data_IF_885522359023
#
_entry.id   IF_885522359023
#
_cell.length_a   1.000
_cell.length_b   1.000
_cell.length_c   1.000
_cell.angle_alpha   90.00
_cell.angle_beta   90.00
_cell.angle_gamma   90.00
#
_symmetry.space_group_name_H-M   'P 1'
#
loop_
_entity.id
_entity.type
_entity.pdbx_description
1 polymer ?
#
# COMPACT_ATOMS: atom_id res chain seq x y z
N UNK A 1 -22.59 -15.39 17.49
CA UNK A 1 -22.30 -15.70 16.53
C UNK A 1 -20.92 -15.91 16.38
N UNK A 2 -20.33 -16.97 15.35
CA UNK A 2 -18.82 -17.54 15.83
C UNK A 2 -18.07 -16.24 14.93
N UNK A 3 -17.64 -15.92 15.94
CA UNK A 3 -16.29 -14.82 15.43
C UNK A 3 -15.08 -15.03 14.71
N UNK A 4 -15.51 -15.16 13.52
CA UNK A 4 -14.47 -15.81 12.24
C UNK A 4 -13.25 -14.75 12.40
N UNK A 5 -12.02 -15.53 12.74
CA UNK A 5 -11.20 -14.43 12.93
C UNK A 5 -10.73 -13.91 11.62
N UNK A 6 -9.95 -12.72 11.34
CA UNK A 6 -9.26 -11.71 10.15
C UNK A 6 -8.67 -13.13 9.60
N UNK A 7 -7.64 -13.53 10.23
CA UNK A 7 -6.80 -14.95 9.44
C UNK A 7 -7.69 -15.67 8.74
N UNK A 8 -9.09 -16.15 9.41
CA UNK A 8 -9.46 -17.21 8.74
C UNK A 8 -10.18 -16.44 7.32
N UNK A 9 -11.01 -15.09 7.51
CA UNK A 9 -11.41 -14.29 6.36
C UNK A 9 -10.56 -14.31 4.78
N UNK A 10 -9.15 -13.59 5.66
CA UNK A 10 -8.32 -13.64 4.69
C UNK A 10 -7.73 -14.85 3.57
N UNK A 11 -7.40 -16.12 3.94
CA UNK A 11 -7.16 -17.27 4.07
C UNK A 11 -8.16 -17.60 3.31
N UNK A 12 -9.87 -17.43 3.78
CA UNK A 12 -10.39 -18.33 2.60
C UNK A 12 -10.17 -17.01 1.47
N UNK A 13 -10.83 -15.94 1.37
CA UNK A 13 -10.44 -14.86 0.05
C UNK A 13 -9.30 -15.40 -0.84
N UNK A 14 -8.68 -15.57 -0.12
CA UNK A 14 -6.74 -15.76 -1.15
C UNK A 14 -7.31 -17.47 -1.91
N UNK A 15 -7.65 -18.62 -0.82
CA UNK A 15 -8.58 -19.75 -1.69
C UNK A 15 -9.05 -19.52 -2.68
N UNK A 16 -9.94 -18.73 -3.16
CA UNK A 16 -10.64 -18.01 -4.15
C UNK A 16 -12.20 -18.65 -3.67
N UNK A 17 -12.30 -18.72 -2.24
CA UNK A 17 -14.05 -19.17 -1.75
C UNK A 17 -14.59 -17.98 -2.36
N UNK A 18 -14.28 -16.59 -2.44
CA UNK A 18 -15.46 -15.66 -2.71
C UNK A 18 -15.07 -15.38 -4.23
N UNK A 19 -15.73 -15.91 -5.39
CA UNK A 19 -15.50 -15.59 -6.54
C UNK A 19 -16.52 -14.54 -7.44
N UNK A 20 -16.70 -13.18 -6.99
CA UNK A 20 -16.64 -12.41 -8.00
C UNK A 20 -15.68 -11.57 -9.09
N UNK A 21 -16.68 -11.32 -9.85
CA UNK A 21 -16.51 -10.89 -10.95
C UNK A 21 -15.38 -9.68 -10.96
N UNK A 22 -15.53 -8.82 -10.36
CA UNK A 22 -14.52 -7.84 -10.34
C UNK A 22 -13.33 -8.23 -8.89
N UNK A 23 -13.39 -9.42 -8.80
CA UNK A 23 -11.82 -10.01 -7.82
C UNK A 23 -11.40 -10.82 -8.95
N UNK A 24 -11.92 -11.31 -10.29
CA UNK A 24 -11.71 -12.23 -11.05
C UNK A 24 -10.48 -11.36 -12.52
N UNK A 25 -11.54 -9.54 -12.58
CA UNK A 25 -10.87 -8.73 -13.03
C UNK A 25 -9.40 -8.19 -12.67
N UNK A 26 -9.51 -7.90 -11.33
CA UNK A 26 -8.09 -7.12 -11.03
C UNK A 26 -7.17 -8.11 -10.46
N UNK A 27 -7.32 -9.56 -10.29
CA UNK A 27 -6.53 -11.01 -10.44
C UNK A 27 -5.59 -10.74 -11.82
N UNK A 28 -6.56 -10.69 -12.85
CA UNK A 28 -6.03 -10.46 -14.35
C UNK A 28 -4.59 -9.62 -14.54
N UNK A 29 -5.53 -8.21 -14.06
CA UNK A 29 -4.83 -6.80 -14.23
C UNK A 29 -3.79 -7.11 -13.36
N UNK A 30 -3.58 -7.50 -12.01
CA UNK A 30 -2.35 -7.90 -10.94
C UNK A 30 -1.44 -8.71 -11.77
N UNK A 31 -1.82 -10.08 -12.19
CA UNK A 31 -0.79 -10.91 -13.34
C UNK A 31 -0.08 -9.96 -14.26
N UNK A 32 -0.74 -9.35 -15.20
CA UNK A 32 -0.19 -8.57 -16.37
C UNK A 32 0.85 -7.81 -15.43
N UNK A 33 0.67 -6.67 -14.86
CA UNK A 33 1.67 -5.77 -13.51
C UNK A 33 2.72 -6.62 -13.44
N UNK A 34 2.36 -7.79 -12.44
CA UNK A 34 3.65 -8.59 -11.85
C UNK A 34 4.20 -9.45 -12.78
N UNK A 35 3.95 -9.79 -13.91
CA UNK A 35 4.58 -10.12 -15.11
C UNK A 35 6.10 -9.21 -15.98
N UNK A 36 5.19 -8.31 -16.03
CA UNK A 36 5.79 -6.92 -16.31
C UNK A 36 7.00 -6.28 -15.81
N UNK A 37 6.82 -6.23 -14.20
CA UNK A 37 7.58 -6.11 -13.12
C UNK A 37 8.65 -7.30 -13.45
N UNK A 38 8.52 -8.70 -13.69
CA UNK A 38 9.16 -9.67 -13.13
C UNK A 38 10.32 -9.54 -14.32
N UNK A 39 9.69 -9.62 -15.70
CA UNK A 39 10.11 -9.45 -16.94
C UNK A 39 11.50 -8.06 -17.08
N UNK A 40 10.91 -6.98 -16.75
CA UNK A 40 11.80 -5.93 -16.83
C UNK A 40 12.05 -5.36 -15.04
N UNK A 41 12.65 -6.32 -14.67
CA UNK A 41 13.15 -6.44 -13.32
C UNK A 41 14.00 -4.93 -13.19
N UNK A 42 14.94 -4.69 -14.06
CA UNK A 42 15.77 -3.45 -13.23
C UNK A 42 14.98 -2.55 -13.99
N UNK A 43 15.39 -0.99 -13.65
CA UNK A 43 15.39 0.09 -13.67
C UNK A 43 15.99 0.93 -14.42
N UNK A 44 17.24 0.05 -15.94
CA UNK A 44 18.14 1.16 -16.68
C UNK A 44 17.88 1.45 -18.08
N UNK A 45 16.70 0.73 -18.35
CA UNK A 45 16.17 0.92 -19.63
C UNK A 45 14.67 2.39 -19.60
N UNK A 46 14.26 3.06 -20.31
CA UNK A 46 13.91 4.39 -19.87
C UNK A 46 12.42 3.84 -20.62
N UNK A 47 12.24 2.93 -21.39
CA UNK A 47 11.05 2.47 -22.40
C UNK A 47 10.70 1.29 -21.62
N UNK A 48 10.82 0.45 -20.77
CA UNK A 48 11.00 -0.74 -19.73
C UNK A 48 10.38 0.19 -18.32
N UNK A 49 10.97 0.98 -18.01
CA UNK A 49 10.00 1.76 -16.86
C UNK A 49 9.27 2.79 -17.07
N UNK A 50 9.29 3.35 -18.34
CA UNK A 50 7.95 3.86 -18.89
C UNK A 50 7.01 3.21 -18.81
N UNK A 51 7.05 1.68 -19.56
CA UNK A 51 6.17 0.93 -19.53
C UNK A 51 5.53 0.35 -17.91
N UNK A 52 6.52 -0.03 -17.02
CA UNK A 52 5.94 -0.15 -15.78
C UNK A 52 5.16 0.86 -15.36
N UNK A 53 5.39 2.08 -15.39
CA UNK A 53 4.74 3.19 -15.30
C UNK A 53 3.42 3.52 -15.27
N UNK A 54 2.77 3.32 -17.08
CA UNK A 54 2.19 3.08 -17.65
C UNK A 54 0.70 2.11 -17.15
N UNK A 55 1.19 1.21 -16.89
CA UNK A 55 0.43 0.12 -16.69
C UNK A 55 -0.12 0.28 -14.61
N UNK A 56 0.66 0.62 -14.16
CA UNK A 56 0.34 1.01 -12.89
C UNK A 56 -0.51 2.54 -13.04
N UNK A 57 -0.11 3.40 -13.41
CA UNK A 57 -1.27 4.58 -14.33
C UNK A 57 -2.32 3.88 -14.47
N UNK A 58 -2.70 3.16 -15.29
CA UNK A 58 -3.75 2.38 -16.24
C UNK A 58 -4.94 1.56 -14.95
N UNK A 59 -4.13 0.73 -14.35
CA UNK A 59 -4.77 -0.46 -13.81
C UNK A 59 -4.73 0.09 -12.52
N UNK A 60 -4.06 0.99 -11.51
CA UNK A 60 -4.45 1.50 -10.24
C UNK A 60 -4.74 3.03 -9.98
N UNK A 61 -5.26 3.60 -11.25
CA UNK A 61 -5.45 4.85 -11.63
C UNK A 61 -4.28 6.00 -10.28
N UNK A 62 -3.15 5.76 -10.82
CA UNK A 62 -1.82 6.35 -10.06
C UNK A 62 -2.54 8.07 -10.30
N UNK A 63 -2.86 8.49 -11.63
CA UNK A 63 -3.06 10.02 -11.79
C UNK A 63 -1.56 10.39 -12.45
N UNK A 64 -1.01 9.44 -12.39
CA UNK A 64 0.20 10.23 -13.59
C UNK A 64 -0.02 10.54 -14.74
N UNK A 65 0.17 12.04 -14.88
CA UNK A 65 -0.09 12.51 -16.45
C UNK A 65 1.08 12.26 -17.46
N UNK A 66 2.22 12.90 -16.37
CA UNK A 66 3.74 13.05 -17.24
C UNK A 66 4.70 11.52 -16.75
N UNK A 67 4.03 10.18 -17.76
CA UNK A 67 4.81 9.36 -17.76
C UNK A 67 6.16 9.09 -18.20
N UNK A 68 6.40 9.38 -19.43
CA UNK A 68 8.03 10.00 -19.54
C UNK A 68 8.76 10.81 -18.33
N UNK A 69 8.45 11.45 -17.92
CA UNK A 69 9.26 12.68 -16.85
C UNK A 69 9.10 11.67 -15.72
N UNK A 70 8.00 10.84 -15.55
CA UNK A 70 8.14 9.49 -14.16
C UNK A 70 9.12 8.59 -14.33
N UNK A 71 9.47 8.61 -15.65
CA UNK A 71 9.92 7.31 -15.78
C UNK A 71 11.89 7.71 -15.62
N UNK A 72 11.79 8.90 -16.01
CA UNK A 72 13.29 9.73 -15.96
C UNK A 72 13.64 9.98 -14.47
N UNK A 73 12.90 10.51 -13.92
CA UNK A 73 13.07 10.39 -12.69
C UNK A 73 13.36 9.47 -12.14
N UNK A 74 12.55 8.47 -11.81
CA UNK A 74 13.00 6.98 -11.62
C UNK A 74 14.33 6.43 -12.05
N UNK A 75 15.15 6.32 -13.24
CA UNK A 75 15.76 6.37 -13.42
C UNK A 75 17.41 7.06 -12.92
N UNK A 76 16.61 8.15 -12.73
CA UNK A 76 18.05 9.07 -12.13
C UNK A 76 18.25 8.86 -10.67
N UNK A 77 17.39 8.09 -9.97
CA UNK A 77 17.51 8.14 -8.60
C UNK A 77 18.47 6.17 -8.86
N UNK A 78 18.49 5.48 -9.61
CA UNK A 78 19.47 4.20 -9.64
C UNK A 78 18.79 3.72 -8.38
N UNK A 79 17.27 2.69 -8.71
CA UNK A 79 16.63 2.38 -7.22
C UNK A 79 16.91 1.06 -6.91
N UNK A 80 18.03 0.61 -8.01
CA UNK A 80 17.71 -1.19 -7.85
C UNK A 80 18.39 -1.58 -6.89
N UNK A 81 19.00 -1.17 -6.19
CA UNK A 81 19.85 -2.24 -5.00
C UNK A 81 19.24 -1.56 -3.76
N UNK A 82 18.86 -0.41 -3.84
CA UNK A 82 18.28 -0.04 -2.56
C UNK A 82 16.78 -0.30 -2.32
N UNK A 83 15.74 -0.99 -3.57
CA UNK A 83 14.75 -1.70 -3.57
C UNK A 83 14.82 -3.14 -3.03
N UNK A 84 15.99 -3.94 -3.23
CA UNK A 84 16.90 -4.93 -2.86
C UNK A 84 16.78 -4.82 -1.88
N UNK A 85 17.62 -3.82 -1.44
CA UNK A 85 17.74 -3.94 0.37
C UNK A 85 16.64 -3.37 1.17
N UNK A 86 15.57 -3.24 0.48
CA UNK A 86 14.46 -2.31 1.53
C UNK A 86 14.78 -1.30 2.11
N UNK A 87 15.46 -0.42 1.48
CA UNK A 87 15.41 0.91 2.13
C UNK A 87 13.84 1.60 1.61
N UNK A 88 13.50 2.03 2.55
CA UNK A 88 12.08 2.39 2.40
C UNK A 88 11.85 4.17 2.23
N UNK A 89 13.42 5.01 2.11
CA UNK A 89 13.36 6.05 1.74
C UNK A 89 13.26 6.43 0.45
N UNK A 90 13.37 5.22 -0.30
CA UNK A 90 13.38 5.18 -1.76
C UNK A 90 11.62 5.95 -2.16
N UNK A 91 11.08 5.00 -1.30
CA UNK A 91 9.68 5.00 -1.97
C UNK A 91 9.31 6.85 -1.74
N UNK A 92 9.55 8.11 -1.07
CA UNK A 92 9.51 9.23 -1.00
C UNK A 92 10.12 10.17 -1.57
N UNK A 93 11.50 9.19 -2.33
CA UNK A 93 12.23 10.02 -3.43
C UNK A 93 11.58 9.45 -4.78
N UNK A 94 11.16 8.18 -5.53
CA UNK A 94 10.27 7.89 -6.15
C UNK A 94 8.63 9.28 -6.26
N UNK A 95 8.18 9.52 -4.97
CA UNK A 95 6.92 9.97 -4.59
C UNK A 95 7.26 11.55 -5.03
N UNK A 96 8.26 12.20 -5.21
CA UNK A 96 8.64 13.91 -5.05
C UNK A 96 9.11 13.61 -6.28
N UNK A 97 7.77 13.81 -7.69
CA UNK A 97 8.29 14.04 -8.84
C UNK A 97 8.68 15.67 -9.46
N UNK A 98 9.99 16.04 -9.40
CA UNK A 98 9.93 17.18 -10.23
C UNK A 98 9.35 17.72 -11.18
N UNK A 99 8.72 18.64 -11.17
CA UNK A 99 8.14 19.48 -12.53
C UNK A 99 8.80 21.12 -12.79
N UNK A 100 8.30 21.50 -13.88
CA UNK A 100 8.81 22.67 -14.32
C UNK A 100 8.40 23.86 -13.29
N UNK A 101 9.53 24.87 -12.95
CA UNK A 101 9.52 25.87 -12.55
C UNK A 101 9.44 25.07 -10.66
N UNK A 102 10.26 24.31 -10.29
CA UNK A 102 10.90 24.32 -8.77
C UNK A 102 10.10 23.60 -8.73
N UNK A 103 8.53 23.25 -9.07
CA UNK A 103 7.32 22.48 -8.14
C UNK A 103 7.48 21.21 -8.44
N UNK A 104 7.36 20.88 -7.06
CA UNK A 104 6.96 18.96 -6.93
C UNK A 104 5.76 18.93 -6.37
N UNK A 105 5.73 17.18 -7.64
CA UNK A 105 4.34 16.54 -7.51
C UNK A 105 4.94 15.54 -6.76
N UNK A 106 3.89 15.46 -5.61
CA UNK A 106 3.84 14.36 -4.82
C UNK A 106 2.61 13.06 -4.89
N UNK A 107 3.38 11.58 -5.28
CA UNK A 107 2.80 10.77 -6.14
C UNK A 107 3.27 9.67 -5.45
N UNK A 108 2.77 9.85 -4.09
CA UNK A 108 2.48 8.74 -2.73
C UNK A 108 2.41 7.55 -3.18
N UNK A 109 1.07 7.43 -3.31
CA UNK A 109 0.26 5.86 -3.77
C UNK A 109 1.02 5.36 -5.16
N UNK A 110 1.17 6.14 -5.90
CA UNK A 110 2.26 5.61 -6.78
C UNK A 110 3.41 4.88 -6.79
N UNK A 111 4.58 5.32 -6.19
CA UNK A 111 5.67 5.22 -5.57
C UNK A 111 5.35 3.92 -4.47
N UNK A 112 4.47 4.42 -3.73
CA UNK A 112 4.64 2.43 -2.79
C UNK A 112 4.09 1.41 -3.73
N UNK A 113 2.89 1.38 -4.76
CA UNK A 113 2.91 0.37 -6.02
C UNK A 113 3.94 0.19 -6.41
N UNK A 114 4.87 1.32 -7.30
CA UNK A 114 6.38 0.74 -7.83
C UNK A 114 7.19 -0.01 -7.19
N UNK A 115 7.30 0.43 -5.86
CA UNK A 115 8.18 -0.23 -4.92
C UNK A 115 7.24 -2.08 -4.61
N UNK A 116 6.51 -2.21 -4.50
CA UNK A 116 5.76 -3.07 -4.05
C UNK A 116 6.08 -3.91 -5.13
N UNK A 117 5.46 -3.51 -6.34
CA UNK A 117 5.33 -4.60 -7.53
C UNK A 117 6.80 -5.11 -7.96
N UNK A 118 8.16 -4.38 -6.82
CA UNK A 118 9.61 -5.37 -7.50
C UNK A 118 9.33 -5.67 -6.31
N UNK A 119 9.57 -5.65 -5.25
CA UNK A 119 9.74 -6.38 -3.90
C UNK A 119 8.25 -6.41 -2.56
N UNK A 120 7.38 -7.42 -3.18
CA UNK A 120 5.86 -6.99 -2.58
C UNK A 120 6.40 -7.63 -1.22
N UNK A 121 7.13 -8.54 -0.49
CA UNK A 121 7.12 -8.99 0.90
C UNK A 121 8.05 -7.69 1.60
N UNK A 122 8.76 -6.68 1.02
CA UNK A 122 9.46 -5.25 2.03
C UNK A 122 8.52 -4.01 2.08
N UNK A 123 7.56 -3.81 0.71
CA UNK A 123 6.77 -2.33 0.83
C UNK A 123 5.29 -3.14 0.20
N UNK A 124 4.52 -2.59 1.44
CA UNK A 124 3.65 -2.62 1.63
C UNK A 124 2.83 -1.48 0.51
N UNK A 125 1.62 -1.23 -0.21
CA UNK A 125 1.28 -0.99 -0.59
C UNK A 125 0.31 0.59 -0.24
N UNK A 126 0.26 1.30 -0.07
CA UNK A 126 -0.46 2.36 0.40
C UNK A 126 -1.53 2.86 -0.37
N UNK A 127 -2.38 3.16 0.23
CA UNK A 127 -3.81 3.08 -0.66
C UNK A 127 -4.63 3.94 0.00
N UNK A 128 -5.77 4.43 -0.04
CA UNK A 128 -6.41 5.74 0.15
C UNK A 128 -7.65 4.88 1.65
N UNK A 129 -8.54 4.03 0.79
CA UNK A 129 -9.30 3.17 1.64
C UNK A 129 -8.83 2.66 2.88
N UNK A 130 -7.01 1.48 2.73
CA UNK A 130 -7.14 0.95 3.26
C UNK A 130 -6.21 1.68 4.80
N UNK A 131 -5.66 2.89 4.12
CA UNK A 131 -5.32 4.38 5.28
C UNK A 131 -6.43 4.52 6.02
N UNK A 132 -8.01 4.49 5.60
CA UNK A 132 -9.10 5.31 6.18
C UNK A 132 -9.07 3.99 7.51
N UNK A 133 -9.26 2.44 6.77
CA UNK A 133 -9.51 1.75 7.81
C UNK A 133 -8.47 1.47 9.09
N UNK A 134 -7.63 2.08 8.41
CA UNK A 134 -6.33 2.40 9.82
C UNK A 134 -6.51 3.28 10.55
N UNK A 135 -7.37 3.97 9.92
CA UNK A 135 -7.72 5.65 10.90
C UNK A 135 -8.87 5.21 11.67
N UNK A 136 -9.93 4.73 11.65
CA UNK A 136 -10.99 4.34 12.05
C UNK A 136 -10.56 2.85 13.06
N UNK A 137 -9.76 2.03 12.84
CA UNK A 137 -9.59 1.02 13.31
C UNK A 137 -8.73 1.94 15.02
N UNK A 138 -7.46 2.90 14.59
CA UNK A 138 -6.69 3.38 15.29
C UNK A 138 -8.00 4.46 15.62
N UNK A 139 -9.29 4.86 15.77
CA UNK A 139 -9.84 5.73 16.38
C UNK A 139 -10.70 5.08 17.88
N UNK A 140 -11.30 3.54 17.14
CA UNK A 140 -11.55 2.84 18.24
C UNK A 140 -11.00 2.04 19.00
N UNK A 141 -9.82 2.23 18.89
CA UNK A 141 -8.51 1.69 19.68
C UNK A 141 -8.24 -0.01 19.69
N UNK A 142 -8.66 -0.08 18.27
CA UNK A 142 -8.03 -1.69 17.57
C UNK A 142 -6.99 -1.66 17.17
N UNK A 143 -5.99 -0.96 17.25
CA UNK A 143 -4.85 -0.34 16.17
C UNK A 143 -3.72 -0.46 17.35
N UNK A 144 -3.22 -1.17 18.28
CA UNK A 144 -2.52 -1.70 18.88
C UNK A 144 -0.99 -1.62 18.45
N UNK A 145 0.37 -0.96 18.98
CA UNK A 145 0.46 -0.21 20.05
C UNK A 145 -0.10 1.69 20.20
N UNK A 146 -0.75 2.10 19.05
CA UNK A 146 -1.19 2.90 18.61
C UNK A 146 -2.20 3.42 19.24
N UNK A 147 -2.28 4.89 20.21
CA UNK A 147 -3.97 5.35 21.09
C UNK A 147 -4.09 6.77 20.30
N UNK A 148 -5.39 6.45 20.37
CA UNK A 148 -6.08 7.66 19.90
C UNK A 148 -6.51 8.58 21.22
N UNK A 149 -6.17 9.93 20.99
CA UNK A 149 -6.07 10.78 21.78
C UNK A 149 -6.89 11.97 21.36
N UNK A 150 -7.67 12.69 22.33
CA UNK A 150 -8.32 13.79 22.23
C UNK A 150 -7.22 15.30 22.02
N UNK A 151 -6.01 15.15 22.87
CA UNK A 151 -5.05 16.00 23.32
C UNK A 151 -4.07 15.18 22.21
N UNK A 152 -3.17 16.58 21.74
CA UNK A 152 -2.05 15.83 21.15
C UNK A 152 -0.96 15.45 22.14
N UNK A 153 -0.46 14.40 22.73
CA UNK A 153 0.32 14.01 23.46
C UNK A 153 1.96 14.15 22.49
N UNK A 154 2.92 13.56 23.15
CA UNK A 154 4.53 13.67 23.06
C UNK A 154 4.51 12.43 21.84
N UNK A 155 5.44 11.96 20.61
CA UNK A 155 5.60 11.64 19.80
C UNK A 155 5.94 10.39 19.94
N UNK A 156 6.60 10.18 21.19
CA UNK A 156 7.51 9.06 21.83
C UNK A 156 6.47 7.76 22.73
N UNK A 157 4.62 8.37 22.86
CA UNK A 157 4.01 7.52 23.81
C UNK A 157 2.68 6.80 23.01
N UNK A 158 3.48 6.57 21.60
CA UNK A 158 2.29 6.47 20.07
C UNK A 158 0.82 6.80 20.41
N UNK A 159 0.96 8.11 20.79
CA UNK A 159 -0.21 9.15 21.14
C UNK A 159 -1.10 9.80 19.95
N UNK A 160 -1.76 9.80 19.13
CA UNK A 160 -2.11 11.12 18.43
C UNK A 160 -3.62 11.61 18.19
N UNK A 161 -4.00 12.10 17.71
CA UNK A 161 -5.68 12.60 17.26
C UNK A 161 -5.60 11.48 15.92
N UNK A 162 -6.89 11.43 15.66
CA UNK A 162 -7.00 10.84 14.26
C UNK A 162 -6.82 11.45 13.00
N UNK A 163 -6.49 12.71 12.86
CA UNK A 163 -6.07 13.66 11.62
C UNK A 163 -4.76 13.37 11.64
N UNK A 164 -4.00 13.76 12.81
CA UNK A 164 -2.81 13.51 12.97
C UNK A 164 -1.94 12.30 12.54
N UNK A 165 -3.08 10.87 13.36
CA UNK A 165 -2.31 9.79 12.57
C UNK A 165 -2.52 9.87 11.16
N UNK A 166 -3.65 10.07 10.68
CA UNK A 166 -3.84 9.70 9.05
C UNK A 166 -3.04 10.91 8.27
N UNK A 167 -2.80 11.79 9.16
CA UNK A 167 -1.38 12.39 8.47
C UNK A 167 -0.39 11.54 8.24
N UNK A 168 0.46 11.50 9.28
CA UNK A 168 1.48 10.32 9.90
C UNK A 168 1.74 9.02 8.79
N UNK A 169 0.19 8.45 8.19
CA UNK A 169 0.69 7.29 7.51
C UNK A 169 1.28 8.15 6.20
N UNK A 170 1.46 9.30 6.05
CA UNK A 170 2.15 9.83 4.26
C UNK A 170 3.55 9.66 4.92
N UNK A 171 4.56 9.15 6.14
CA UNK A 171 5.55 8.81 6.00
C UNK A 171 5.61 7.56 6.05
N UNK A 172 6.61 7.21 5.04
CA UNK A 172 6.36 5.45 4.47
C UNK A 172 6.97 4.81 5.93
N UNK A 173 7.82 5.43 6.43
CA UNK A 173 8.42 4.06 7.77
C UNK A 173 7.37 4.09 8.45
N UNK A 174 6.70 5.35 8.95
CA UNK A 174 5.32 5.32 10.00
C UNK A 174 4.21 4.34 9.52
N UNK A 175 4.30 4.37 8.12
CA UNK A 175 3.32 3.44 6.90
C UNK A 175 3.72 2.03 7.23
N UNK A 176 4.63 1.66 7.32
CA UNK A 176 5.13 0.06 7.06
C UNK A 176 5.16 0.11 8.85
N UNK A 177 5.10 1.09 9.80
CA UNK A 177 4.97 0.40 11.51
C UNK A 177 3.89 -0.11 11.62
N UNK A 178 3.12 0.69 11.05
CA UNK A 178 1.18 0.75 11.25
C UNK A 178 0.93 -0.47 10.90
N UNK A 179 1.40 -1.03 9.39
CA UNK A 179 1.12 -1.95 8.80
C UNK A 179 1.06 -3.37 9.79
N UNK A 180 2.65 -3.58 10.01
CA UNK A 180 3.17 -4.32 10.83
C UNK A 180 2.25 -4.85 12.25
N UNK A 181 1.70 -3.54 12.74
CA UNK A 181 0.98 -3.53 14.56
C UNK A 181 -0.57 -4.01 13.59
N UNK A 182 -0.90 -3.77 12.84
CA UNK A 182 -2.17 -4.27 11.88
C UNK A 182 -1.80 -5.61 11.65
N UNK A 183 -0.74 -6.19 10.81
CA UNK A 183 -0.79 -7.72 10.84
C UNK A 183 -0.45 -8.63 12.08
N UNK A 184 0.33 -8.20 13.12
CA UNK A 184 0.08 -8.58 14.19
C UNK A 184 -0.91 -8.47 14.89
N UNK A 185 -1.90 -7.64 15.64
CA UNK A 185 -2.89 -7.49 16.02
C UNK A 185 -4.21 -8.40 16.04
N UNK A 186 -3.88 -8.70 14.49
CA UNK A 186 -5.24 -9.77 13.70
C UNK A 186 -4.44 -11.45 13.22
N UNK A 187 -3.24 -11.44 14.04
CA UNK A 187 -2.49 -12.65 13.42
C UNK A 187 -2.78 -13.17 11.97
N UNK A 188 -1.88 -11.97 11.37
CA UNK A 188 -1.93 -11.97 9.62
C UNK A 188 -0.42 -11.78 8.83
N UNK A 189 0.48 -12.13 10.43
CA UNK A 189 2.03 -12.33 10.28
C UNK A 189 2.77 -13.46 9.47
N UNK A 190 1.97 -14.65 8.72
CA UNK A 190 1.97 -15.36 8.14
C UNK A 190 1.84 -14.96 6.47
N UNK A 191 1.26 -14.15 6.58
CA UNK A 191 0.88 -13.74 5.20
C UNK A 191 1.82 -12.59 4.78
N UNK A 192 2.32 -12.25 3.56
CA UNK A 192 2.97 -11.05 2.87
C UNK A 192 2.23 -9.89 2.67
N UNK A 193 3.11 -8.65 2.56
CA UNK A 193 2.40 -7.78 2.27
C UNK A 193 1.31 -7.79 1.47
N UNK A 194 1.49 -8.49 0.26
CA UNK A 194 0.39 -8.66 -1.23
C UNK A 194 -0.42 -8.94 -0.76
N UNK A 195 -0.46 -10.33 -0.42
CA UNK A 195 -1.45 -11.10 0.34
C UNK A 195 -2.90 -10.67 1.40
N UNK A 196 -2.21 -9.81 2.28
CA UNK A 196 -3.15 -8.58 3.12
C UNK A 196 -3.80 -7.52 2.22
N UNK A 197 -2.69 -6.68 1.15
CA UNK A 197 -3.25 -5.85 0.60
C UNK A 197 -4.65 -6.61 -0.39
N UNK A 198 -4.21 -7.97 -1.24
CA UNK A 198 -5.32 -8.07 -2.02
C UNK A 198 -6.15 -8.11 -0.64
N UNK A 199 -6.58 -9.18 0.46
CA UNK A 199 -7.64 -8.97 1.26
C UNK A 199 -8.31 -7.87 1.64
N UNK A 200 -7.18 -6.89 1.95
CA UNK A 200 -7.65 -5.79 2.55
C UNK A 200 -8.71 -4.75 1.39
N UNK A 201 -8.14 -5.10 0.36
CA UNK A 201 -8.90 -4.52 -1.25
C UNK A 201 -10.35 -5.20 -0.98
N UNK A 202 -10.00 -6.79 -1.24
CA UNK A 202 -10.94 -7.41 -1.35
C UNK A 202 -12.50 -7.05 -0.53
N UNK A 203 -11.90 -7.43 0.94
CA UNK A 203 -12.59 -7.11 1.99
C UNK A 203 -13.67 -5.38 2.03
N UNK A 204 -12.42 -4.40 1.53
CA UNK A 204 -13.44 -3.29 1.41
C UNK A 204 -14.30 -3.03 -0.21
N UNK A 205 -14.02 -3.30 -1.11
CA UNK A 205 -14.66 -3.72 -2.39
C UNK A 205 -15.86 -4.26 -2.36
N UNK A 206 -16.08 -5.76 -2.00
CA UNK A 206 -16.73 -6.66 -2.10
C UNK A 206 -17.90 -6.19 -0.61
N UNK A 207 -19.04 -6.22 -1.41
CA UNK A 207 -20.60 -5.85 -0.89
C UNK A 207 -20.87 -6.83 0.33
N UNK A 208 -19.94 -8.06 1.02
CA UNK A 208 -20.20 -8.70 1.65
C UNK A 208 -19.89 -8.01 3.16
N UNK A 209 -20.36 -8.61 4.64
CA UNK A 209 -20.28 -7.99 6.05
C UNK A 209 -18.72 -8.82 6.10
N UNK A 210 -17.80 -8.22 5.92
CA UNK A 210 -16.82 -8.90 6.66
C UNK A 210 -15.92 -8.23 7.81
N UNK A 211 -15.55 -9.65 8.30
CA UNK A 211 -15.29 -8.94 9.85
C UNK A 211 -14.40 -8.05 10.13
N UNK A 212 -13.39 -7.34 9.63
CA UNK A 212 -12.97 -6.27 8.88
C UNK A 212 -13.44 -5.23 8.92
N UNK A 213 -14.57 -4.57 8.35
CA UNK A 213 -15.60 -3.51 7.98
C UNK A 213 -16.69 -3.38 9.41
N UNK A 214 -16.68 -4.73 10.10
CA UNK A 214 -17.70 -4.85 11.14
C UNK A 214 -16.74 -4.01 12.57
N UNK A 215 -15.02 -4.68 12.14
CA UNK A 215 -14.10 -3.80 13.49
C UNK A 215 -14.03 -2.45 13.34
N UNK A 216 -14.70 -1.99 12.06
CA UNK A 216 -13.78 -0.52 11.41
C UNK A 216 -15.08 0.48 12.16
N UNK A 217 -16.15 -0.16 12.29
CA UNK A 217 -17.53 0.53 12.94
C UNK A 217 -17.61 1.12 14.42
#
# INVERSE_FOLDING_TARGET
>A
MKTISLKNEATNLLNGKYTQQNLQNYTIQDDIVRYTFKTYHQNIKIGEVEAKVKLLNLFYSTGIQATVKMAQHILTLNIDERLEKGDLSIVEEIAKLPLDNDKIRFNYSFATKYCANHYPEKYPIYDYLVATLFGNLFANQKLLPYKCTEKQTDEQNNSYTKSRFLNKLRDYKFYVDVYKAFMKNYDLENLTYREVDYYLWGAIKLDHEFTIEALAK
#
